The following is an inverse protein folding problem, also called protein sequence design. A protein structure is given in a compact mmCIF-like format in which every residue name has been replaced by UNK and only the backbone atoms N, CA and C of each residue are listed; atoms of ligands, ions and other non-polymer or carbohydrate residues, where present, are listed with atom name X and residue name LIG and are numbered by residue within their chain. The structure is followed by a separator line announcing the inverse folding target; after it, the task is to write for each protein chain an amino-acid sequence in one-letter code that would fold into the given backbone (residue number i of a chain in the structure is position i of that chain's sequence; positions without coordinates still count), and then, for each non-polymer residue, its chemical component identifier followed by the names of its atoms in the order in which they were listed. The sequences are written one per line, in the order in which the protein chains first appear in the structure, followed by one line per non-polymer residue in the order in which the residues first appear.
data_IF_188439778388
#
_entry.id   IF_188439778388
#
_cell.length_a   1.000
_cell.length_b   1.000
_cell.length_c   1.000
_cell.angle_alpha   90.00
_cell.angle_beta   90.00
_cell.angle_gamma   90.00
#
_symmetry.space_group_name_H-M   'P 1'
#
loop_
_entity.id
_entity.type
_entity.pdbx_description
1 polymer ?
#
# COMPACT_ATOMS: atom_id res chain seq x y z
N UNK A 1 -20.26 -1.05 26.67
CA UNK A 1 -19.29 -0.97 25.53
C UNK A 1 -18.07 -0.70 25.96
N UNK A 2 -16.68 -1.36 25.46
CA UNK A 2 -15.67 -0.70 25.76
C UNK A 2 -15.48 0.60 24.73
N UNK A 3 -14.95 1.53 24.88
CA UNK A 3 -14.88 2.39 23.88
C UNK A 3 -13.99 2.12 22.49
N UNK A 4 -14.35 1.97 21.25
CA UNK A 4 -13.73 1.91 20.52
C UNK A 4 -12.97 2.73 20.28
N UNK A 5 -11.41 2.71 19.84
CA UNK A 5 -10.56 3.44 20.03
C UNK A 5 -10.64 4.15 17.78
N UNK A 6 -9.70 5.27 17.64
CA UNK A 6 -10.23 6.47 16.56
C UNK A 6 -10.38 5.86 15.10
N UNK A 7 -9.68 4.44 15.06
CA UNK A 7 -9.66 3.56 14.75
C UNK A 7 -11.39 2.57 14.43
N UNK A 8 -11.82 2.33 15.22
CA UNK A 8 -12.51 1.34 15.40
C UNK A 8 -12.44 0.07 15.97
N UNK A 9 -13.26 -0.70 15.81
CA UNK A 9 -12.60 -2.38 16.04
C UNK A 9 -11.75 -2.60 15.51
N UNK A 10 -10.68 -3.88 16.06
CA UNK A 10 -9.58 -4.26 16.05
C UNK A 10 -9.64 -5.63 15.74
N UNK A 11 -9.61 -6.44 14.31
CA UNK A 11 -9.38 -7.67 13.96
C UNK A 11 -8.23 -8.20 13.73
N UNK A 12 -8.30 -8.77 15.11
CA UNK A 12 -6.78 -9.87 15.30
C UNK A 12 -7.05 -10.84 14.38
N UNK A 13 -5.66 -11.47 13.88
CA UNK A 13 -5.70 -13.07 13.13
C UNK A 13 -4.30 -13.49 13.84
N UNK A 14 -4.13 -14.86 13.67
CA UNK A 14 -2.87 -15.50 14.00
C UNK A 14 -2.79 -16.80 13.11
N UNK A 15 -1.32 -17.07 12.87
CA UNK A 15 -1.04 -18.28 12.54
C UNK A 15 0.13 -18.69 13.03
N UNK A 16 0.53 -19.91 13.37
CA UNK A 16 1.41 -20.38 14.24
C UNK A 16 2.23 -18.90 15.55
N UNK A 17 3.47 -18.61 15.35
CA UNK A 17 3.58 -17.48 15.17
C UNK A 17 3.57 -16.24 15.27
N UNK A 18 2.88 -16.01 13.79
CA UNK A 18 2.54 -14.65 13.21
C UNK A 18 1.10 -14.35 13.88
N UNK A 19 1.01 -12.92 14.35
CA UNK A 19 -0.32 -12.27 14.48
C UNK A 19 -0.09 -11.29 13.79
N UNK A 20 -1.45 -10.41 13.15
CA UNK A 20 -1.80 -9.13 12.56
C UNK A 20 -3.09 -8.56 13.21
N UNK A 21 -3.24 -7.25 13.23
CA UNK A 21 -4.10 -6.58 13.43
C UNK A 21 -4.93 -5.39 12.32
N UNK A 22 -5.90 -5.83 12.03
CA UNK A 22 -6.62 -5.21 11.04
C UNK A 22 -7.46 -4.11 11.44
N UNK A 23 -7.79 -2.80 11.12
CA UNK A 23 -8.59 -2.00 12.23
C UNK A 23 -10.18 -1.76 10.97
N UNK A 24 -11.44 -1.35 12.14
CA UNK A 24 -12.28 -1.09 11.31
C UNK A 24 -12.43 0.27 10.12
N UNK A 25 -11.82 1.30 11.01
CA UNK A 25 -11.35 2.49 9.69
C UNK A 25 -10.57 1.98 8.75
N UNK A 26 -10.70 2.41 7.47
CA UNK A 26 -9.71 2.18 5.96
C UNK A 26 -9.65 0.72 5.92
N UNK A 27 -10.13 -0.52 6.85
CA UNK A 27 -9.25 -1.70 6.49
C UNK A 27 -8.03 -2.02 6.91
N UNK A 28 -7.27 -1.18 7.64
CA UNK A 28 -6.01 -0.87 7.46
C UNK A 28 -4.99 -1.69 8.34
N UNK A 29 -3.59 -2.50 8.03
CA UNK A 29 -3.16 -3.05 8.66
C UNK A 29 -2.25 -2.64 9.75
N UNK A 30 -2.56 -2.91 10.60
CA UNK A 30 -2.05 -1.90 12.25
C UNK A 30 -1.03 -2.54 12.51
N UNK A 31 -1.25 -3.71 12.70
CA UNK A 31 0.19 -4.62 12.65
C UNK A 31 0.20 -6.04 11.75
N UNK A 32 2.10 -6.26 12.09
CA UNK A 32 1.59 -7.59 11.90
C UNK A 32 3.06 -7.83 11.75
N UNK A 33 3.13 -8.84 12.79
CA UNK A 33 4.80 -9.72 13.66
C UNK A 33 4.79 -11.40 12.95
N UNK A 34 5.94 -11.45 13.39
CA UNK A 34 6.47 -12.89 13.43
C UNK A 34 6.98 -13.43 14.41
N UNK A 35 6.72 -13.80 15.97
CA UNK A 35 7.18 -14.09 16.92
C UNK A 35 7.59 -12.46 17.39
N UNK A 36 8.65 -12.37 18.02
CA UNK A 36 9.36 -11.05 18.38
C UNK A 36 9.24 -10.14 17.40
N UNK A 37 9.43 -10.49 16.35
CA UNK A 37 9.80 -9.57 15.32
C UNK A 37 8.49 -8.61 14.33
N UNK A 38 8.81 -7.70 14.28
CA UNK A 38 7.36 -6.56 13.76
C UNK A 38 8.10 -7.07 12.11
N UNK A 39 6.65 -7.28 11.08
CA UNK A 39 7.29 -7.27 9.78
C UNK A 39 6.96 -5.66 9.21
N UNK A 40 5.71 -5.05 9.76
CA UNK A 40 5.66 -4.01 9.67
C UNK A 40 5.17 -2.98 10.28
N UNK A 41 5.98 -1.66 10.86
CA UNK A 41 6.11 -0.54 11.76
C UNK A 41 4.45 -0.51 12.50
N UNK A 42 4.56 -0.93 13.33
CA UNK A 42 2.97 -1.21 14.68
C UNK A 42 2.91 0.66 14.04
N UNK A 43 1.43 0.92 14.66
CA UNK A 43 0.89 2.04 15.57
C UNK A 43 -0.39 1.70 16.59
N UNK A 44 -0.30 2.34 17.18
CA UNK A 44 -1.20 2.11 18.30
C UNK A 44 -2.82 2.22 18.58
N UNK A 45 -3.58 1.55 19.40
CA UNK A 45 -4.91 1.33 19.13
C UNK A 45 -5.71 2.35 19.29
N UNK A 46 -5.00 3.05 19.82
CA UNK A 46 -5.50 4.57 20.79
C UNK A 46 -5.43 5.77 19.27
N UNK A 47 -4.73 5.32 18.17
CA UNK A 47 -3.98 6.48 17.58
C UNK A 47 -4.62 6.29 15.99
N UNK A 48 -4.50 7.35 15.28
CA UNK A 48 -5.40 7.35 13.88
C UNK A 48 -3.49 6.62 12.80
N UNK A 49 -4.22 6.19 12.32
CA UNK A 49 -2.72 5.51 11.27
C UNK A 49 -1.77 6.61 10.68
N UNK A 50 -0.86 6.73 11.92
CA UNK A 50 0.21 7.84 11.05
C UNK A 50 0.77 7.75 9.54
N UNK A 51 0.90 8.40 8.97
CA UNK A 51 1.49 8.59 7.66
C UNK A 51 1.09 7.70 6.48
N UNK A 52 -0.26 7.25 6.59
CA UNK A 52 -1.05 6.45 5.56
C UNK A 52 -1.26 4.76 6.14
N UNK A 53 0.03 4.44 7.20
CA UNK A 53 0.33 3.31 7.76
C UNK A 53 -0.96 1.77 7.65
N UNK A 54 -0.57 1.13 6.81
CA UNK A 54 -1.30 0.28 6.46
C UNK A 54 -2.44 0.15 5.28
N UNK A 55 -2.62 1.80 5.31
CA UNK A 55 -3.95 2.08 4.52
C UNK A 55 -4.41 1.43 3.00
N UNK A 56 -5.01 1.29 2.63
CA UNK A 56 -5.66 0.97 1.35
C UNK A 56 -6.21 1.98 0.75
N UNK A 57 -5.45 2.36 -0.63
CA UNK A 57 -5.64 3.58 -1.20
C UNK A 57 -5.93 3.33 -2.73
N UNK A 58 -7.42 3.65 -2.69
CA UNK A 58 -8.70 3.78 -3.77
C UNK A 58 -9.77 4.69 -3.78
N UNK A 59 -9.99 4.77 -5.06
CA UNK A 59 -10.03 4.35 -6.08
C UNK A 59 -8.99 5.25 -7.14
N UNK A 60 -7.72 5.98 -6.34
CA UNK A 60 -6.41 5.95 -7.00
C UNK A 60 -5.47 5.93 -5.97
N UNK A 61 -4.47 5.50 -5.97
CA UNK A 61 -3.25 4.55 -5.34
C UNK A 61 -2.44 6.13 -4.84
N UNK A 62 -1.98 6.95 -5.53
CA UNK A 62 -1.45 8.05 -5.13
C UNK A 62 -1.24 9.47 -6.11
N UNK A 63 -0.90 10.64 -6.30
CA UNK A 63 -1.16 11.67 -6.60
C UNK A 63 -1.95 11.80 -7.88
N UNK A 64 -2.92 12.90 -7.82
CA UNK A 64 -3.82 13.37 -9.00
C UNK A 64 -3.58 14.81 -9.23
N UNK A 65 -3.52 15.79 -9.96
CA UNK A 65 -3.02 17.04 -10.29
C UNK A 65 -4.30 17.46 -10.50
N UNK A 66 -4.06 18.68 -9.50
CA UNK A 66 -5.35 19.40 -9.33
C UNK A 66 -6.53 19.31 -8.87
N UNK A 67 -6.41 17.69 -8.51
CA UNK A 67 -7.80 16.86 -8.41
C UNK A 67 -8.63 16.87 -9.39
N UNK A 68 -8.51 17.02 -10.63
CA UNK A 68 -9.10 16.98 -11.68
C UNK A 68 -8.62 16.40 -12.94
N UNK A 69 -9.95 15.37 -13.54
CA UNK A 69 -9.62 14.80 -14.27
C UNK A 69 -10.77 14.38 -14.96
N UNK A 70 -10.77 13.70 -16.01
CA UNK A 70 -11.78 13.83 -17.08
C UNK A 70 -11.91 12.26 -17.44
N UNK A 71 -13.22 11.86 -17.58
CA UNK A 71 -13.54 10.47 -18.04
C UNK A 71 -15.20 10.76 -18.31
N UNK A 72 -14.98 9.61 -19.59
CA UNK A 72 -16.26 9.75 -20.30
C UNK A 72 -17.15 11.32 -20.94
N UNK A 73 -15.95 11.77 -21.62
CA UNK A 73 -16.52 13.09 -21.99
C UNK A 73 -16.65 14.12 -20.37
N UNK A 74 -16.93 13.79 -19.07
CA UNK A 74 -17.08 14.28 -18.64
C UNK A 74 -15.96 14.67 -17.73
N UNK A 75 -16.29 16.35 -16.98
CA UNK A 75 -14.84 16.48 -16.09
C UNK A 75 -15.45 16.35 -14.49
N UNK A 76 -14.55 16.33 -13.94
CA UNK A 76 -14.93 15.50 -12.59
C UNK A 76 -13.52 16.49 -11.24
N UNK A 77 -13.85 16.79 -10.28
CA UNK A 77 -13.15 17.43 -9.53
C UNK A 77 -13.15 17.08 -7.61
N UNK A 78 -12.41 16.80 -7.22
CA UNK A 78 -11.62 15.77 -6.11
C UNK A 78 -11.51 17.09 -5.25
N UNK A 79 -11.89 16.24 -3.96
CA UNK A 79 -11.13 17.96 -2.61
C UNK A 79 -9.50 17.07 -2.94
N UNK A 80 -8.87 18.74 -2.59
CA UNK A 80 -7.46 18.93 -2.38
C UNK A 80 -7.17 18.53 -0.91
N UNK A 81 -6.09 17.52 -1.05
CA UNK A 81 -5.72 16.66 0.39
C UNK A 81 -3.99 17.76 0.61
N UNK A 82 -3.60 17.77 -0.53
CA UNK A 82 -1.91 17.96 -0.56
C UNK A 82 -2.15 19.68 -0.75
N UNK A 83 -2.72 20.44 0.14
CA UNK A 83 -2.67 22.16 -0.78
C UNK A 83 -1.56 22.66 -1.87
N UNK A 84 -0.49 22.87 -0.81
CA UNK A 84 0.91 23.04 -1.31
C UNK A 84 1.38 22.28 -2.74
N UNK A 85 1.25 21.05 -2.72
CA UNK A 85 1.52 20.70 -4.34
C UNK A 85 0.15 20.60 -5.21
N UNK A 86 -0.87 20.74 -4.67
CA UNK A 86 -2.51 21.17 -5.48
C UNK A 86 -2.53 19.41 -5.67
N UNK A 87 -2.92 18.67 -4.86
CA UNK A 87 -3.13 17.57 -5.74
C UNK A 87 -3.97 16.72 -4.93
N UNK A 88 -4.84 15.90 -5.24
CA UNK A 88 -5.71 15.01 -4.41
C UNK A 88 -4.76 13.38 -4.54
N UNK A 89 -5.12 13.07 -3.04
CA UNK A 89 -3.75 11.99 -3.00
C UNK A 89 -4.70 11.13 -2.32
N UNK A 90 -3.72 10.06 -2.42
CA UNK A 90 -4.76 8.26 -1.73
C UNK A 90 -6.13 7.96 -1.65
N UNK A 91 -6.51 8.37 -2.07
CA UNK A 91 -8.53 7.95 -2.90
C UNK A 91 -9.20 8.19 -2.01
N UNK A 92 -10.38 7.46 -0.97
CA UNK A 92 -11.22 7.62 -0.49
C UNK A 92 -11.50 7.16 0.46
N UNK A 93 -11.05 5.73 0.55
CA UNK A 93 -11.33 4.22 1.11
C UNK A 93 -10.77 4.35 2.58
N UNK A 94 -9.13 4.78 2.47
CA UNK A 94 -8.28 4.90 3.67
C UNK A 94 -9.24 5.56 5.35
N UNK A 95 -10.31 6.83 4.96
CA UNK A 95 -10.87 7.39 5.70
C UNK A 95 -12.44 6.65 6.25
N UNK A 96 -12.69 5.36 5.56
CA UNK A 96 -14.41 5.36 5.94
C UNK A 96 -14.09 3.83 6.73
N UNK A 97 -15.53 3.24 6.96
CA UNK A 97 -15.60 2.76 8.11
C UNK A 97 -15.83 1.17 7.29
N UNK A 98 -15.03 0.19 7.49
CA UNK A 98 -15.47 -1.07 6.54
C UNK A 98 -16.15 -1.94 7.34
N UNK A 99 -16.97 -2.76 6.83
CA UNK A 99 -18.15 -3.88 7.56
C UNK A 99 -17.61 -5.15 7.83
N UNK A 100 -17.79 -5.85 8.73
CA UNK A 100 -16.73 -6.95 8.84
C UNK A 100 -17.46 -8.37 7.79
N UNK A 101 -16.96 -9.34 7.19
CA UNK A 101 -17.99 -10.10 6.51
C UNK A 101 -18.05 -11.34 6.66
N UNK A 102 -16.47 -12.20 7.25
CA UNK A 102 -15.84 -12.90 7.60
C UNK A 102 -14.74 -12.85 8.71
N UNK A 103 -14.62 -13.42 9.85
CA UNK A 103 -13.52 -13.47 10.95
C UNK A 103 -13.24 -15.04 11.27
N UNK A 104 -11.90 -15.57 11.61
CA UNK A 104 -11.59 -16.29 12.36
C UNK A 104 -10.39 -16.30 12.70
N UNK A 105 -9.89 -17.34 12.84
CA UNK A 105 -8.24 -16.97 13.89
C UNK A 105 -7.53 -16.83 12.58
N UNK A 106 -7.38 -17.27 11.26
CA UNK A 106 -5.98 -16.54 10.68
C UNK A 106 -6.66 -15.60 9.11
N UNK A 107 -7.74 -15.80 9.63
CA UNK A 107 -8.63 -14.38 8.48
C UNK A 107 -9.27 -13.33 8.80
N UNK A 108 -9.48 -12.41 8.19
CA UNK A 108 -10.17 -11.32 7.98
C UNK A 108 -11.07 -10.95 6.83
N UNK A 109 -12.03 -11.03 6.79
CA UNK A 109 -12.91 -10.47 5.26
C UNK A 109 -13.39 -9.48 6.12
N UNK A 110 -13.06 -7.71 5.23
CA UNK A 110 -13.50 -6.53 5.43
C UNK A 110 -14.51 -6.23 3.89
N UNK A 111 -15.90 -5.47 4.11
CA UNK A 111 -16.36 -4.72 3.15
C UNK A 111 -16.63 -3.60 2.98
N UNK A 112 -16.67 -3.04 1.64
CA UNK A 112 -16.99 -1.47 2.19
C UNK A 112 -17.92 -1.04 0.74
N UNK A 113 -18.74 -0.66 0.76
CA UNK A 113 -19.50 -0.27 -0.08
C UNK A 113 -19.40 1.55 -0.41
N UNK A 114 -18.40 1.75 -1.57
CA UNK A 114 -17.83 3.00 -2.07
C UNK A 114 -19.04 3.61 -3.07
N UNK A 115 -19.88 4.89 -2.19
CA UNK A 115 -21.08 5.23 -2.58
C UNK A 115 -20.70 6.51 -3.03
N UNK A 116 -21.53 6.95 -4.49
CA UNK A 116 -21.16 8.13 -5.81
C UNK A 116 -20.85 9.07 -4.37
N UNK A 117 -20.12 10.11 -4.93
CA UNK A 117 -19.75 11.32 -4.43
C UNK A 117 -19.29 12.35 -5.42
N UNK A 118 -19.26 13.73 -4.75
CA UNK A 118 -18.82 14.82 -5.70
C UNK A 118 -17.10 14.40 -6.03
N UNK A 119 -17.17 14.62 -7.56
CA UNK A 119 -15.65 13.77 -7.94
C UNK A 119 -15.33 13.00 -8.08
N UNK A 120 -15.89 11.84 -7.68
CA UNK A 120 -16.28 10.06 -7.92
C UNK A 120 -17.61 9.70 -7.78
N UNK A 121 -18.61 9.60 -8.88
CA UNK A 121 -19.90 9.68 -8.95
C UNK A 121 -20.13 7.96 -9.48
N UNK A 122 -19.28 7.12 -8.97
CA UNK A 122 -19.01 5.67 -9.35
C UNK A 122 -19.54 4.74 -7.88
N UNK A 123 -20.31 3.93 -8.33
CA UNK A 123 -20.73 2.46 -6.65
C UNK A 123 -19.92 1.51 -6.86
N UNK A 124 -18.38 1.45 -5.71
CA UNK A 124 -17.98 0.11 -5.54
C UNK A 124 -18.38 -0.72 -4.75
N UNK A 125 -18.70 -2.05 -4.74
CA UNK A 125 -18.39 -2.30 -3.65
C UNK A 125 -17.24 -3.17 -3.84
N UNK A 126 -16.81 -3.00 -2.34
CA UNK A 126 -14.79 -3.52 -2.19
C UNK A 126 -14.52 -4.58 -1.11
N UNK A 127 -14.46 -5.71 -1.59
CA UNK A 127 -14.01 -6.89 -0.41
C UNK A 127 -12.66 -6.79 -0.16
N UNK A 128 -11.81 -6.70 1.06
CA UNK A 128 -10.39 -7.36 1.47
C UNK A 128 -10.23 -8.44 2.42
N UNK A 129 -9.66 -9.34 2.05
CA UNK A 129 -9.65 -10.51 2.99
C UNK A 129 -7.55 -10.26 3.16
N UNK A 130 -7.42 -10.71 4.51
CA UNK A 130 -6.12 -10.93 5.05
C UNK A 130 -6.19 -12.33 5.50
N UNK A 131 -5.15 -12.49 4.87
CA UNK A 131 -5.02 -14.33 5.55
C UNK A 131 -3.72 -14.53 6.11
N UNK A 132 -3.37 -15.25 6.98
CA UNK A 132 -2.22 -16.10 7.02
C UNK A 132 -2.04 -17.04 7.06
N UNK A 133 -1.21 -17.37 6.49
CA UNK A 133 -0.72 -19.36 6.11
C UNK A 133 0.67 -19.11 6.62
N UNK A 134 1.54 -19.92 6.32
CA UNK A 134 2.52 -20.41 6.68
C UNK A 134 3.59 -19.42 5.99
N UNK A 135 3.61 -19.24 4.53
CA UNK A 135 4.05 -18.38 3.99
C UNK A 135 4.25 -17.33 4.58
N UNK A 136 3.47 -16.46 5.15
CA UNK A 136 2.82 -15.10 5.53
C UNK A 136 1.54 -14.47 5.34
N UNK A 137 1.86 -13.08 5.38
CA UNK A 137 0.30 -12.34 4.91
C UNK A 137 -0.24 -12.51 3.55
N UNK A 138 -0.97 -12.84 2.63
CA UNK A 138 -1.43 -12.95 1.55
C UNK A 138 -2.83 -11.75 2.27
N UNK A 139 -2.83 -10.69 1.28
CA UNK A 139 -3.89 -9.76 1.21
C UNK A 139 -4.82 -9.42 -0.28
N UNK A 140 -6.00 -10.03 -0.58
CA UNK A 140 -6.45 -9.92 -1.62
C UNK A 140 -7.80 -8.61 -1.44
N UNK A 141 -7.17 -8.31 -2.59
CA UNK A 141 -8.81 -7.04 -2.70
C UNK A 141 -9.47 -6.96 -4.02
N UNK A 142 -10.78 -7.16 -4.03
CA UNK A 142 -11.79 -7.51 -5.19
C UNK A 142 -12.45 -5.94 -5.30
N UNK A 143 -12.88 -5.24 -6.48
CA UNK A 143 -13.61 -3.92 -6.41
C UNK A 143 -14.84 -4.58 -7.28
N UNK A 144 -15.59 -4.39 -7.08
CA UNK A 144 -17.20 -4.83 -7.99
C UNK A 144 -17.82 -3.31 -8.51
N UNK A 145 -17.93 -3.02 -9.81
CA UNK A 145 -18.48 -1.88 -9.76
C UNK A 145 -20.37 -2.41 -9.77
N UNK A 146 -20.76 -2.15 -8.66
CA UNK A 146 -22.01 -2.11 -8.69
C UNK A 146 -23.02 -0.79 -8.91
N UNK A 147 -22.59 0.14 -9.57
CA UNK A 147 -23.26 1.07 -10.93
C UNK A 147 -23.62 1.02 -12.08
N UNK A 148 -24.69 1.48 -12.89
CA UNK A 148 -25.24 1.68 -13.75
C UNK A 148 -23.75 1.98 -14.99
N UNK A 149 -22.79 2.63 -14.58
CA UNK A 149 -21.54 3.67 -15.80
C UNK A 149 -20.55 2.88 -15.46
N UNK A 150 -19.49 2.75 -16.16
CA UNK A 150 -18.05 1.94 -15.93
C UNK A 150 -17.30 2.99 -15.07
N UNK A 151 -16.18 2.62 -14.35
CA UNK A 151 -15.66 3.04 -13.25
C UNK A 151 -13.85 3.30 -13.53
N UNK A 152 -13.51 4.31 -13.65
CA UNK A 152 -12.26 4.82 -13.67
C UNK A 152 -11.25 4.12 -12.28
N UNK A 153 -10.88 3.26 -12.53
CA UNK A 153 -9.85 2.88 -11.05
C UNK A 153 -8.61 2.14 -10.77
N UNK A 154 -7.95 2.64 -10.01
CA UNK A 154 -6.45 2.08 -9.39
C UNK A 154 -6.66 2.14 -7.99
N UNK A 155 -5.90 1.06 -7.68
CA UNK A 155 -5.27 0.68 -6.26
C UNK A 155 -4.03 0.51 -5.90
N UNK A 156 -3.79 0.91 -4.55
CA UNK A 156 -2.54 0.58 -3.86
C UNK A 156 -2.69 0.69 -2.45
N UNK A 157 -1.48 0.22 -1.68
CA UNK A 157 -1.50 -0.49 -0.17
C UNK A 157 -0.31 0.39 0.44
N UNK A 158 -0.30 0.15 1.67
CA UNK A 158 0.61 1.04 2.51
C UNK A 158 1.50 0.71 3.08
N UNK A 159 2.05 -0.41 2.96
CA UNK A 159 3.16 -1.38 4.14
C UNK A 159 4.05 -0.59 4.61
N UNK A 160 4.45 -0.48 5.89
CA UNK A 160 5.90 0.16 6.13
C UNK A 160 6.53 -1.19 6.71
N UNK A 161 7.36 -1.64 5.79
CA UNK A 161 8.50 -1.90 6.67
C UNK A 161 9.28 -1.93 7.60
N UNK A 162 9.20 -3.02 8.49
CA UNK A 162 10.07 -2.66 9.56
C UNK A 162 11.34 -3.01 9.47
N UNK A 163 12.42 -2.68 10.03
CA UNK A 163 13.63 -2.53 10.48
C UNK A 163 14.48 -3.00 11.26
N UNK A 164 13.21 -3.65 12.26
CA UNK A 164 13.00 -4.13 13.95
C UNK A 164 13.69 -2.99 14.81
N UNK A 165 14.67 -3.68 14.87
CA UNK A 165 15.52 -2.62 16.45
C UNK A 165 16.66 -1.93 15.32
N UNK A 166 16.78 -2.27 13.98
CA UNK A 166 17.91 -1.43 13.33
C UNK A 166 17.11 0.23 13.04
N UNK A 167 17.84 0.98 12.67
CA UNK A 167 17.86 2.38 11.93
C UNK A 167 17.79 1.99 10.33
N UNK A 168 16.75 2.61 9.69
CA UNK A 168 16.51 2.02 8.35
C UNK A 168 17.95 2.58 7.28
N UNK A 169 18.67 3.92 8.09
CA UNK A 169 19.85 3.75 7.00
C UNK A 169 21.08 2.54 7.08
N UNK A 170 21.08 1.37 7.88
CA UNK A 170 21.70 0.55 8.49
C UNK A 170 21.16 -0.58 7.35
N UNK A 171 19.87 -0.45 7.11
CA UNK A 171 19.52 -1.95 6.33
C UNK A 171 19.77 -1.68 5.06
N UNK A 172 19.86 -3.28 4.31
CA UNK A 172 19.96 -3.48 2.80
C UNK A 172 18.69 -3.16 2.07
N UNK A 173 18.38 -2.73 0.99
CA UNK A 173 17.61 -2.24 0.23
C UNK A 173 17.27 -3.25 -0.98
N UNK A 174 16.30 -4.18 -1.23
CA UNK A 174 16.34 -4.40 -2.93
C UNK A 174 14.71 -4.30 -3.14
N UNK A 175 14.50 -3.36 -4.59
CA UNK A 175 13.57 -3.24 -5.27
C UNK A 175 13.43 -4.15 -6.51
N UNK A 176 12.14 -4.97 -6.76
CA UNK A 176 12.48 -6.18 -8.42
C UNK A 176 11.70 -5.40 -9.25
N UNK A 177 11.83 -3.84 -9.36
CA UNK A 177 11.16 -3.37 -10.84
C UNK A 177 13.07 -2.23 -11.64
N UNK A 178 12.59 -2.02 -12.65
CA UNK A 178 13.35 -1.88 -13.45
C UNK A 178 13.21 -0.23 -14.19
N UNK A 179 12.60 0.43 -13.73
CA UNK A 179 12.24 1.97 -14.31
C UNK A 179 12.21 2.60 -13.25
N UNK A 180 12.70 3.91 -13.13
CA UNK A 180 12.11 5.03 -12.39
C UNK A 180 11.17 5.62 -13.15
N UNK A 181 9.82 6.06 -11.88
CA UNK A 181 8.64 7.51 -12.52
C UNK A 181 9.68 9.22 -11.87
N UNK A 182 10.28 9.58 -12.68
CA UNK A 182 10.92 11.03 -12.38
C UNK A 182 9.59 12.06 -12.64
N UNK A 183 9.39 12.31 -11.32
CA UNK A 183 8.38 13.82 -10.72
C UNK A 183 9.10 15.01 -11.34
N UNK A 184 8.22 15.70 -11.08
CA UNK A 184 7.81 17.40 -11.02
C UNK A 184 7.94 17.64 -9.22
N UNK A 185 7.98 18.89 -9.32
CA UNK A 185 8.32 19.85 -7.72
C UNK A 185 6.87 19.09 -6.90
N UNK A 186 5.58 18.99 -7.43
CA UNK A 186 4.62 18.54 -6.91
C UNK A 186 4.06 16.93 -6.60
N UNK A 187 5.50 16.21 -6.83
CA UNK A 187 5.29 14.63 -6.88
C UNK A 187 4.75 13.82 -8.17
N UNK A 188 4.56 14.89 -9.18
CA UNK A 188 3.70 14.05 -10.02
C UNK A 188 4.57 13.40 -11.54
N UNK A 189 4.53 12.11 -11.90
CA UNK A 189 5.60 11.74 -12.83
C UNK A 189 5.22 12.53 -14.25
N UNK A 190 6.68 12.72 -14.49
CA UNK A 190 6.97 13.89 -15.78
C UNK A 190 7.47 12.69 -16.87
N UNK A 191 8.10 11.42 -16.64
CA UNK A 191 8.61 10.63 -17.37
C UNK A 191 9.00 9.39 -16.41
N UNK A 192 9.47 8.12 -17.75
CA UNK A 192 9.63 6.66 -16.94
C UNK A 192 11.19 6.59 -17.70
N UNK A 193 12.09 6.64 -16.58
CA UNK A 193 13.62 7.24 -17.17
C UNK A 193 14.25 5.46 -16.54
N UNK A 194 15.80 5.26 -16.83
CA UNK A 194 16.68 4.32 -16.54
C UNK A 194 16.63 4.88 -14.71
N UNK A 195 16.59 3.70 -14.32
CA UNK A 195 17.22 3.95 -12.73
C UNK A 195 18.45 4.86 -12.25
N UNK A 196 18.71 6.22 -11.82
CA UNK A 196 19.81 6.97 -11.45
C UNK A 196 20.63 5.66 -10.50
N UNK A 197 21.36 5.97 -10.07
CA UNK A 197 22.52 4.94 -9.42
C UNK A 197 21.87 5.24 -7.87
N UNK A 198 21.65 6.47 -7.30
CA UNK A 198 21.08 6.82 -6.35
C UNK A 198 19.73 6.31 -5.70
N UNK A 199 18.97 5.91 -6.71
CA UNK A 199 17.45 5.65 -6.53
C UNK A 199 18.09 3.86 -7.39
N UNK A 200 18.92 3.15 -7.50
CA UNK A 200 18.64 1.78 -8.45
C UNK A 200 19.06 0.91 -7.00
N UNK A 201 18.31 0.32 -6.55
CA UNK A 201 17.91 -0.80 -5.71
C UNK A 201 17.91 -1.86 -6.50
N UNK A 202 17.53 -1.87 -7.94
CA UNK A 202 17.04 -3.47 -8.45
C UNK A 202 18.49 -4.48 -8.13
N UNK A 203 19.38 -4.17 -7.46
CA UNK A 203 20.79 -5.01 -6.77
C UNK A 203 20.51 -4.57 -5.00
N UNK A 204 20.50 -5.14 -4.10
CA UNK A 204 20.80 -5.45 -2.64
C UNK A 204 21.78 -4.58 -2.53
N UNK A 205 21.42 -3.35 -1.75
CA UNK A 205 22.60 -2.45 -1.32
C UNK A 205 21.80 -1.36 0.26
N UNK A 206 23.16 -1.33 1.01
CA UNK A 206 22.65 -0.54 1.96
C UNK A 206 21.62 1.05 1.79
N UNK A 207 21.01 1.44 2.24
CA UNK A 207 20.35 2.54 2.03
C UNK A 207 21.22 4.10 2.49
N UNK A 208 21.73 3.61 3.78
CA UNK A 208 22.07 5.00 3.68
C UNK A 208 21.27 6.16 3.98
N UNK A 209 22.05 7.16 3.83
CA UNK A 209 21.44 8.47 3.61
C UNK A 209 20.07 8.74 2.30
N UNK A 210 20.13 7.67 1.29
CA UNK A 210 18.86 7.80 0.97
C UNK A 210 17.77 8.05 0.94
N UNK A 211 16.94 9.52 -0.07
CA UNK A 211 15.63 9.79 0.90
C UNK A 211 15.17 9.48 -0.42
N UNK A 212 14.18 8.75 -0.35
CA UNK A 212 12.84 7.79 -1.33
C UNK A 212 11.34 8.49 -1.19
N UNK A 213 10.56 8.31 -2.34
CA UNK A 213 9.34 9.15 -2.53
C UNK A 213 8.84 9.01 -3.69
N UNK A 214 9.89 7.78 -4.32
CA UNK A 214 9.84 7.55 -5.72
C UNK A 214 8.98 6.24 -6.08
N UNK A 215 8.04 6.13 -6.99
CA UNK A 215 7.54 5.50 -8.15
C UNK A 215 8.74 4.72 -8.88
N UNK A 216 8.39 3.28 -8.79
CA UNK A 216 8.74 1.82 -9.77
C UNK A 216 8.22 1.66 -10.77
N UNK A 217 8.48 1.69 -12.03
CA UNK A 217 7.38 0.81 -13.10
C UNK A 217 8.46 0.00 -13.38
N UNK A 218 8.10 -1.03 -14.61
CA UNK A 218 8.45 -2.55 -15.08
C UNK A 218 9.20 -2.93 -13.76
N UNK A 219 8.12 -3.14 -12.73
CA UNK A 219 8.00 -4.67 -12.07
C UNK A 219 8.39 -5.94 -12.77
N UNK A 220 9.59 -6.39 -11.52
CA UNK A 220 9.72 -7.85 -12.51
C UNK A 220 9.34 -9.00 -11.65
N UNK A 221 9.02 -9.91 -12.15
CA UNK A 221 8.66 -11.13 -11.30
C UNK A 221 9.24 -12.34 -11.75
N UNK A 222 9.15 -13.42 -10.69
CA UNK A 222 10.05 -14.47 -10.44
C UNK A 222 8.82 -14.94 -9.91
N UNK A 223 8.93 -16.23 -10.75
CA UNK A 223 7.71 -17.53 -9.92
C UNK A 223 6.24 -16.71 -9.47
N UNK A 224 5.95 -15.56 -10.39
CA UNK A 224 5.16 -14.81 -10.27
C UNK A 224 5.10 -13.67 -9.42
N UNK A 225 5.75 -13.35 -8.35
CA UNK A 225 6.32 -12.24 -7.67
C UNK A 225 6.76 -11.09 -8.08
N UNK A 226 6.77 -9.97 -7.59
CA UNK A 226 8.04 -8.96 -7.72
C UNK A 226 7.66 -8.35 -6.12
N UNK A 227 9.03 -8.07 -5.85
CA UNK A 227 8.81 -7.85 -3.98
C UNK A 227 10.11 -6.62 -3.71
N UNK A 228 9.62 -6.05 -2.64
CA UNK A 228 10.55 -5.19 -1.87
C UNK A 228 11.03 -6.22 -0.53
N UNK A 229 11.87 -5.75 -0.46
CA UNK A 229 13.05 -6.40 0.86
C UNK A 229 13.90 -5.48 1.63
N UNK A 230 13.66 -5.39 3.04
CA UNK A 230 14.14 -4.46 3.61
C UNK A 230 15.01 -5.50 4.80
N UNK A 231 16.17 -6.00 4.59
CA UNK A 231 17.31 -6.90 5.09
C UNK A 231 17.82 -6.20 6.46
N UNK A 232 17.42 -6.05 7.70
CA UNK A 232 17.96 -5.49 8.94
C UNK A 232 19.41 -6.28 8.96
N UNK A 233 20.22 -5.43 10.06
CA UNK A 233 21.95 -6.23 9.93
C UNK A 233 22.17 -7.38 10.89
N UNK A 234 20.66 -7.77 11.46
CA UNK A 234 20.57 -8.69 12.15
C UNK A 234 19.95 -10.04 11.38
N UNK A 235 19.92 -10.05 9.85
CA UNK A 235 20.06 -10.81 8.74
C UNK A 235 18.32 -11.07 8.49
N UNK A 236 17.46 -10.45 9.40
CA UNK A 236 15.75 -10.78 9.32
C UNK A 236 15.46 -9.77 8.34
N UNK A 237 14.70 -10.29 7.13
CA UNK A 237 14.18 -9.49 6.41
C UNK A 237 12.74 -9.33 6.47
N UNK A 238 12.29 -8.36 6.56
CA UNK A 238 10.90 -7.60 6.22
C UNK A 238 10.40 -7.47 4.75
N UNK A 239 10.06 -8.35 3.99
CA UNK A 239 9.38 -8.56 2.46
C UNK A 239 8.06 -7.90 1.95
N UNK A 240 7.39 -7.07 1.47
CA UNK A 240 6.61 -7.20 0.67
C UNK A 240 6.35 -7.74 -0.50
N UNK A 241 5.48 -8.80 -1.31
CA UNK A 241 5.74 -8.94 -2.46
C UNK A 241 4.18 -8.76 -3.27
N UNK A 242 4.43 -8.34 -4.44
CA UNK A 242 3.10 -8.38 -5.57
C UNK A 242 2.94 -9.10 -6.51
N UNK A 243 1.64 -9.91 -6.91
CA UNK A 243 1.39 -10.20 -8.21
C UNK A 243 0.73 -9.26 -9.67
N UNK A 244 0.56 -9.59 -10.31
CA UNK A 244 0.15 -8.85 -11.27
C UNK A 244 -1.39 -8.80 -11.48
N UNK A 245 -2.34 -8.17 -11.62
CA UNK A 245 -1.78 -6.79 -12.51
C UNK A 245 -1.39 -5.52 -11.58
N UNK A 246 -0.99 -5.76 -10.26
CA UNK A 246 -0.25 -4.43 -9.94
C UNK A 246 1.29 -5.14 -10.31
N UNK A 247 1.94 -3.45 -10.69
CA UNK A 247 3.25 -3.56 -11.57
C UNK A 247 3.73 -2.72 -11.11
N UNK A 248 3.34 -2.00 -10.21
CA UNK A 248 4.42 0.00 -9.52
C UNK A 248 4.45 -0.50 -8.52
N UNK A 249 5.82 -0.08 -7.96
CA UNK A 249 6.10 0.37 -6.87
C UNK A 249 6.19 1.44 -6.51
N UNK A 250 5.40 2.26 -5.44
CA UNK A 250 6.11 3.84 -4.73
C UNK A 250 6.66 3.26 -3.40
N UNK A 251 8.03 3.29 -3.10
CA UNK A 251 8.96 3.47 -2.09
C UNK A 251 9.44 4.46 -1.41
N UNK A 252 9.01 4.43 -0.17
CA UNK A 252 9.58 5.71 0.18
C UNK A 252 9.95 5.74 1.91
N UNK A 253 11.03 6.36 2.01
CA UNK A 253 11.69 6.08 3.78
C UNK A 253 11.26 7.00 4.20
N UNK A 254 10.27 7.69 4.27
CA UNK A 254 9.62 8.60 5.59
C UNK A 254 10.53 9.66 5.68
N UNK A 255 11.36 10.24 4.86
CA UNK A 255 12.53 11.47 5.42
C UNK A 255 11.41 13.03 5.50
N UNK A 256 9.90 12.89 5.61
CA UNK A 256 9.41 14.05 5.45
C UNK A 256 8.71 14.52 6.60
N UNK A 257 9.00 15.55 7.15
CA UNK A 257 8.09 16.54 8.79
C UNK A 257 6.95 15.74 8.78
N UNK A 258 6.16 15.85 7.73
CA UNK A 258 4.73 15.12 8.21
C UNK A 258 4.51 13.75 9.21
N UNK A 259 5.31 12.98 8.72
CA UNK A 259 5.96 12.26 9.48
C UNK A 259 6.47 11.86 10.67
N UNK A 260 6.78 12.96 11.03
CA UNK A 260 6.59 13.42 12.75
C UNK A 260 7.84 12.58 13.27
N UNK A 261 7.41 11.90 14.21
CA UNK A 261 8.21 10.60 15.12
C UNK A 261 8.13 9.50 14.34
N UNK A 262 7.63 9.36 13.37
CA UNK A 262 7.70 7.99 12.46
C UNK A 262 8.77 8.41 11.59
N UNK A 263 9.57 9.47 11.29
CA UNK A 263 10.72 9.77 10.46
C UNK A 263 11.66 8.92 10.29
N UNK A 264 12.07 8.25 9.31
CA UNK A 264 12.66 7.00 9.22
C UNK A 264 12.45 6.05 9.71
N UNK A 265 11.42 5.18 10.55
CA UNK A 265 11.09 4.22 11.29
C UNK A 265 10.86 2.96 10.39
N UNK A 266 10.63 3.21 9.45
CA UNK A 266 10.47 1.78 8.63
C UNK A 266 10.25 2.35 6.96
N UNK A 267 10.29 1.74 6.08
CA UNK A 267 10.37 1.74 4.59
C UNK A 267 8.95 1.12 3.99
N UNK A 268 8.24 2.69 3.35
CA UNK A 268 6.96 2.31 3.07
C UNK A 268 6.83 1.48 1.38
N UNK A 269 6.30 0.16 1.46
CA UNK A 269 6.56 -0.29 0.07
C UNK A 269 5.70 -0.81 -0.36
N UNK A 270 5.11 0.25 -1.40
CA UNK A 270 3.38 0.63 -1.76
C UNK A 270 3.26 -0.27 -3.24
N UNK A 271 2.28 -1.66 -3.29
CA UNK A 271 2.08 -2.05 -4.49
C UNK A 271 0.77 -1.63 -4.80
N UNK A 272 1.14 -1.18 -6.09
CA UNK A 272 -0.28 -0.50 -6.96
C UNK A 272 -0.04 -0.70 -8.67
N UNK A 273 -1.55 -0.43 -8.42
CA UNK A 273 -2.21 -1.29 -9.73
C UNK A 273 -1.84 -0.23 -11.43
N UNK A 274 -1.43 0.75 -10.93
CA UNK A 274 -1.51 2.59 -11.72
C UNK A 274 -0.20 3.80 -10.90
N UNK A 275 0.93 3.62 -11.91
CA UNK A 275 1.49 5.32 -11.46
C UNK A 275 0.67 6.07 -10.63
N UNK A 276 0.91 6.63 -10.03
CA UNK A 276 0.34 8.42 -9.57
C UNK A 276 -0.16 9.16 -10.87
N UNK A 277 -0.89 9.96 -10.98
CA UNK A 277 -1.67 11.26 -11.72
C UNK A 277 -2.40 9.66 -13.28
N UNK A 278 -2.73 8.47 -12.65
CA UNK A 278 -3.04 8.18 -14.07
C UNK A 278 -4.29 8.58 -14.03
N UNK A 279 -4.93 8.88 -13.54
CA UNK A 279 -6.39 9.54 -13.52
C UNK A 279 -6.22 10.92 -14.66
N UNK A 280 -5.20 10.69 -14.92
CA UNK A 280 -5.36 12.19 -15.65
C UNK A 280 -4.11 11.73 -17.20
N UNK A 281 -3.03 11.03 -16.86
CA UNK A 281 -2.66 10.21 -17.65
C UNK A 281 -3.73 9.06 -18.89
N UNK A 282 -4.48 8.30 -18.35
CA UNK A 282 -5.06 7.10 -18.44
C UNK A 282 -3.45 6.00 -18.45
N UNK A 283 -2.82 6.28 -18.07
CA UNK A 283 -1.64 5.32 -18.01
C UNK A 283 -1.84 3.98 -17.24
N UNK A 284 -1.97 3.17 -17.49
CA UNK A 284 -2.63 1.81 -16.48
C UNK A 284 -3.76 1.87 -15.53
N UNK A 285 -4.47 2.56 -16.23
CA UNK A 285 -5.67 2.94 -15.67
C UNK A 285 -6.78 1.70 -15.79
N UNK A 286 -7.25 0.87 -14.67
CA UNK A 286 -8.25 0.19 -15.03
C UNK A 286 -9.93 0.70 -15.26
N UNK A 287 -10.71 0.40 -16.05
CA UNK A 287 -11.95 0.45 -16.01
C UNK A 287 -12.74 -0.50 -16.17
N UNK A 288 -13.50 -0.33 -14.80
CA UNK A 288 -14.55 -1.57 -14.45
C UNK A 288 -15.72 -1.50 -15.00
N UNK A 289 -16.27 -1.84 -16.27
CA UNK A 289 -18.01 -2.21 -16.38
C UNK A 289 -18.91 -2.22 -15.73
N UNK A 290 -20.21 -1.86 -16.08
CA UNK A 290 -20.89 -2.57 -15.14
C UNK A 290 -21.04 -3.88 -14.67
N UNK A 291 -21.41 -4.10 -13.21
CA UNK A 291 -20.97 -5.68 -12.75
C UNK A 291 -20.19 -6.24 -12.90
N UNK A 292 -19.05 -5.92 -13.44
CA UNK A 292 -17.47 -6.53 -13.78
C UNK A 292 -16.66 -5.95 -12.16
N UNK A 293 -15.53 -6.71 -12.32
CA UNK A 293 -14.46 -7.26 -10.74
C UNK A 293 -13.06 -6.67 -11.44
N UNK A 294 -12.34 -6.05 -10.90
CA UNK A 294 -11.27 -6.04 -10.73
C UNK A 294 -10.37 -6.65 -9.11
N UNK A 295 -9.53 -7.52 -9.24
CA UNK A 295 -9.30 -8.24 -8.23
C UNK A 295 -7.48 -8.11 -7.94
N UNK A 296 -6.93 -8.13 -7.12
CA UNK A 296 -5.08 -7.83 -7.23
C UNK A 296 -4.98 -8.41 -5.92
N UNK A 297 -3.65 -9.24 -5.94
CA UNK A 297 -3.14 -10.04 -4.48
C UNK A 297 -1.62 -9.48 -4.34
N UNK A 298 -0.90 -9.18 -2.98
CA UNK A 298 -0.07 -8.74 -2.05
C UNK A 298 0.01 -9.86 -0.78
N UNK A 299 1.06 -9.04 -0.75
CA UNK A 299 1.30 -9.89 0.44
C UNK A 299 3.11 -9.84 1.11
N UNK A 300 2.96 -9.70 2.63
CA UNK A 300 3.86 -9.56 4.01
C UNK A 300 4.41 -10.73 4.42
N UNK A 301 6.07 -11.23 4.29
CA UNK A 301 6.39 -12.21 5.13
C UNK A 301 7.46 -11.81 6.05
N UNK A 302 8.23 -12.51 6.52
CA UNK A 302 9.50 -12.43 7.42
C UNK A 302 10.11 -13.55 6.93
N UNK A 303 11.66 -13.35 6.38
CA UNK A 303 12.40 -13.87 5.48
C UNK A 303 13.66 -13.63 6.33
N UNK A 304 14.40 -14.75 6.54
CA UNK A 304 15.85 -15.08 7.31
C UNK A 304 15.66 -14.81 9.31
N UNK A 305 16.52 -15.32 9.78
CA UNK A 305 16.46 -14.82 11.42
C UNK A 305 16.56 -16.60 11.84
N UNK A 306 17.18 -16.06 13.25
CA UNK A 306 17.44 -17.31 14.20
C UNK A 306 16.03 -18.27 14.80
N UNK A 307 15.53 -18.79 13.57
CA UNK A 307 14.30 -19.45 14.02
C UNK A 307 13.83 -20.17 12.91
N UNK A 308 13.79 -20.64 11.26
CA UNK A 308 13.36 -21.68 10.41
C UNK A 308 14.48 -22.64 10.49
N UNK A 309 14.76 -23.64 11.04
CA UNK A 309 15.18 -24.62 10.69
C UNK A 309 14.43 -25.22 8.93
N UNK A 310 15.35 -25.10 8.16
CA UNK A 310 14.71 -25.54 7.15
C UNK A 310 14.88 -27.13 7.38
N UNK A 311 13.16 -27.58 7.23
CA UNK A 311 12.74 -29.13 6.91
C UNK A 311 12.79 -29.21 5.70
#
# INVERSE_FOLDING_TARGET
MTPTGPTGRQFAISHGDQQAVITERGAALRSYRVGERDVVVPFGADELPPAMHGAILLPWPNRLADGRYRFDGTTHQLPINEPDRRVANHGLAHTLDWRPVGHSDNHVELALTLLPRPGYPYRLDVHVHYRLAADGLTVRLTAINTGEARAPYGVGFHPWLSPGRARVDDCILRVDAGRWLRTDDRLLPVATEALPAEKDFSTARTIGTASLDDGFASATYRDGRSWVRLTAPDGATAAAWMRPPLAYWQVCTGDFPETGRYQRTGVAAEPMSCPANAFVTGQDLAVIAPGATHTVSWGLCLEGGSGRAAV
#
